data_IF_953385260455
#
_entry.id   IF_953385260455
#
_cell.length_a   1.000
_cell.length_b   1.000
_cell.length_c   1.000
_cell.angle_alpha   90.00
_cell.angle_beta   90.00
_cell.angle_gamma   90.00
#
_symmetry.space_group_name_H-M   'P 1'
#
loop_
_entity.id
_entity.type
_entity.pdbx_description
1 polymer ?
#
# COMPACT_ATOMS: atom_id res chain seq x y z
N UNK A 1 2.23 -14.23 -8.48
CA UNK A 1 2.33 -13.98 -9.61
C UNK A 1 0.83 -14.80 -10.14
N UNK A 2 0.28 -15.77 -9.95
CA UNK A 2 -0.70 -16.38 -10.41
C UNK A 2 -2.44 -15.00 -10.43
N UNK A 3 -2.35 -14.48 -9.10
CA UNK A 3 -3.22 -13.78 -9.08
C UNK A 3 -3.09 -12.60 -9.97
N UNK A 4 -2.31 -11.50 -10.40
CA UNK A 4 -2.55 -11.25 -11.25
C UNK A 4 -2.46 -11.66 -12.46
N UNK A 5 -1.69 -12.61 -13.26
CA UNK A 5 -2.12 -13.42 -14.33
C UNK A 5 -3.50 -13.20 -14.39
N UNK A 6 -4.04 -13.97 -13.51
CA UNK A 6 -5.69 -13.92 -13.73
C UNK A 6 -6.76 -13.06 -13.79
N UNK A 7 -6.15 -11.63 -13.40
CA UNK A 7 -6.42 -10.25 -13.56
C UNK A 7 -6.39 -9.62 -14.26
N UNK A 8 -5.70 -10.26 -15.23
CA UNK A 8 -5.39 -9.04 -16.49
C UNK A 8 -6.50 -8.80 -17.57
N UNK A 9 -6.47 -7.83 -18.03
CA UNK A 9 -7.82 -7.60 -18.82
C UNK A 9 -8.52 -7.00 -17.64
N UNK A 10 -8.97 -7.19 -17.01
CA UNK A 10 -10.03 -6.95 -15.68
C UNK A 10 -9.88 -5.50 -15.09
N UNK A 11 -10.85 -4.81 -14.93
CA UNK A 11 -10.51 -3.91 -13.87
C UNK A 11 -10.56 -4.43 -12.57
N UNK A 12 -10.31 -4.08 -11.96
CA UNK A 12 -9.76 -4.44 -10.20
C UNK A 12 -9.74 -3.17 -9.49
N UNK A 13 -10.60 -3.68 -8.37
CA UNK A 13 -10.70 -2.76 -7.08
C UNK A 13 -10.12 -3.56 -5.94
N UNK A 14 -9.25 -3.36 -5.17
CA UNK A 14 -8.58 -3.80 -4.19
C UNK A 14 -8.78 -2.82 -2.89
N UNK A 15 -9.88 -3.33 -2.30
CA UNK A 15 -9.63 -2.63 -0.81
C UNK A 15 -8.80 -2.94 0.17
N UNK A 16 -7.74 -2.70 0.91
CA UNK A 16 -6.36 -3.37 1.68
C UNK A 16 -5.97 -2.67 2.82
N UNK A 17 -5.60 -3.06 4.48
CA UNK A 17 -5.00 -2.36 4.84
C UNK A 17 -3.11 -2.51 4.53
N UNK A 18 -3.22 -3.40 3.88
CA UNK A 18 -1.80 -3.71 3.73
C UNK A 18 -1.30 -2.99 2.76
N UNK A 19 -0.15 -2.67 2.59
CA UNK A 19 0.17 -1.51 1.48
C UNK A 19 1.53 -2.46 0.72
N UNK A 20 1.56 -3.18 0.79
CA UNK A 20 2.54 -4.24 0.11
C UNK A 20 1.96 -4.40 -1.42
N UNK A 21 0.80 -4.38 -1.43
CA UNK A 21 0.34 -5.11 -3.21
C UNK A 21 0.13 -3.52 -3.86
N UNK A 22 0.37 -2.62 -3.16
CA UNK A 22 -0.50 -1.17 -3.71
C UNK A 22 0.98 -0.62 -5.00
N UNK A 23 1.96 -1.10 -4.75
CA UNK A 23 2.95 -0.85 -6.29
C UNK A 23 2.51 -1.57 -6.99
N UNK A 24 1.80 -2.64 -7.39
CA UNK A 24 1.47 -3.11 -8.63
C UNK A 24 0.07 -2.76 -9.22
N UNK A 25 -0.76 -1.52 -8.57
CA UNK A 25 -1.94 -0.94 -8.77
C UNK A 25 -1.18 0.38 -10.10
N UNK A 26 -2.35 0.39 -10.92
CA UNK A 26 -2.17 1.82 -11.41
C UNK A 26 -2.47 2.73 -10.91
N UNK A 27 -3.39 2.79 -10.03
CA UNK A 27 -3.53 4.08 -9.31
C UNK A 27 -3.73 3.64 -7.69
N UNK A 28 -3.80 4.29 -6.47
CA UNK A 28 -3.47 4.08 -5.40
C UNK A 28 -4.61 5.75 -4.36
N UNK A 29 -5.78 5.01 -3.82
CA UNK A 29 -6.81 6.03 -3.43
C UNK A 29 -6.54 6.12 -1.92
N UNK A 30 -6.12 6.66 -1.10
CA UNK A 30 -6.15 7.35 0.48
C UNK A 30 -7.49 7.51 1.03
N UNK A 31 -8.43 6.86 1.48
CA UNK A 31 -9.64 7.66 1.79
C UNK A 31 -9.25 7.65 3.70
N UNK A 32 -9.94 8.58 4.31
CA UNK A 32 -10.36 9.16 5.77
C UNK A 32 -11.85 10.11 5.60
N UNK A 33 -12.27 10.03 6.37
CA UNK A 33 -13.14 10.16 6.83
C UNK A 33 -14.45 10.24 5.96
N UNK A 34 -14.49 9.42 5.07
CA UNK A 34 -15.29 9.20 3.59
C UNK A 34 -15.04 9.93 2.74
N UNK A 35 -13.69 10.90 2.85
CA UNK A 35 -13.48 11.31 1.36
C UNK A 35 -11.95 11.04 1.37
N UNK A 36 -12.18 11.09 -0.35
CA UNK A 36 -10.75 10.61 -0.93
C UNK A 36 -9.55 11.79 -0.70
N UNK A 37 -8.48 11.46 0.30
CA UNK A 37 -7.85 12.62 0.90
C UNK A 37 -6.11 12.58 -0.16
N UNK A 38 -5.91 11.61 -1.08
CA UNK A 38 -4.86 11.58 -2.13
C UNK A 38 -5.60 10.36 -3.16
N UNK A 39 -4.82 10.98 -4.70
CA UNK A 39 -5.29 9.98 -5.36
C UNK A 39 -3.57 9.84 -6.39
N UNK A 40 -3.27 8.61 -6.72
CA UNK A 40 -2.02 9.10 -7.59
C UNK A 40 -1.15 7.18 -7.52
N UNK A 41 -0.20 7.15 -8.51
CA UNK A 41 0.64 6.32 -8.47
C UNK A 41 1.16 6.12 -7.27
N UNK A 42 1.76 4.83 -6.93
CA UNK A 42 1.95 4.52 -5.59
C UNK A 42 3.44 5.49 -5.22
N UNK A 43 4.23 5.24 -6.06
CA UNK A 43 5.62 6.17 -6.03
C UNK A 43 5.83 7.62 -6.00
N UNK A 44 4.60 8.20 -6.59
CA UNK A 44 4.23 9.89 -6.63
C UNK A 44 3.92 9.71 -5.49
N UNK A 45 2.63 9.58 -4.82
CA UNK A 45 2.04 9.41 -3.55
C UNK A 45 3.17 9.13 -2.44
N UNK A 46 4.15 8.12 -2.31
CA UNK A 46 5.49 8.31 -1.39
C UNK A 46 6.74 9.08 -1.57
N UNK A 47 5.95 10.05 -2.67
CA UNK A 47 7.29 10.99 -2.45
C UNK A 47 6.66 12.30 -2.34
N UNK A 48 4.97 12.55 -2.30
CA UNK A 48 4.36 13.95 -2.36
C UNK A 48 3.37 13.91 -1.49
N UNK A 49 3.67 12.81 -0.82
CA UNK A 49 2.77 12.88 0.81
C UNK A 49 3.08 12.42 1.87
N UNK A 50 3.28 13.12 2.78
CA UNK A 50 3.60 12.61 3.98
C UNK A 50 3.10 11.86 4.71
N UNK A 51 1.31 11.99 4.40
CA UNK A 51 0.28 11.17 5.31
C UNK A 51 0.55 9.39 4.47
N UNK A 52 0.85 9.53 3.18
CA UNK A 52 0.96 8.56 2.45
C UNK A 52 1.96 7.79 2.97
N UNK A 53 3.00 8.24 2.88
CA UNK A 53 4.45 7.83 3.61
C UNK A 53 4.67 7.26 4.99
N UNK A 54 3.68 8.42 5.74
CA UNK A 54 3.59 7.92 6.82
C UNK A 54 2.20 6.08 7.42
N UNK A 55 1.31 6.04 6.88
CA UNK A 55 0.96 5.22 6.67
C UNK A 55 1.50 3.80 6.06
N UNK A 56 2.28 3.85 5.27
CA UNK A 56 3.52 3.20 4.55
C UNK A 56 4.44 2.44 5.63
N UNK A 57 5.20 3.30 6.21
CA UNK A 57 5.97 3.44 7.29
C UNK A 57 5.67 2.73 8.46
N UNK A 58 4.26 2.82 9.09
CA UNK A 58 3.69 2.47 10.23
C UNK A 58 3.55 0.47 9.91
N UNK A 59 2.77 0.32 8.42
CA UNK A 59 2.83 -1.38 8.17
C UNK A 59 3.67 -1.78 7.90
N UNK A 60 4.89 -1.14 7.49
CA UNK A 60 6.56 -1.78 7.52
C UNK A 60 7.07 -1.89 8.98
N UNK A 61 7.10 -1.32 10.13
CA UNK A 61 7.03 -1.68 11.41
C UNK A 61 6.39 -2.56 11.62
N UNK A 62 5.36 -2.54 11.82
CA UNK A 62 4.33 -3.78 12.50
C UNK A 62 4.68 -5.68 11.63
N UNK A 63 5.48 -5.42 10.52
CA UNK A 63 5.91 -6.59 10.24
C UNK A 63 7.43 -6.72 10.77
N UNK A 64 7.95 -5.65 11.18
CA UNK A 64 9.23 -5.55 11.68
C UNK A 64 9.52 -5.68 13.14
N UNK A 65 8.45 -5.58 13.49
CA UNK A 65 8.23 -5.51 15.38
C UNK A 65 8.24 -6.96 15.67
N UNK A 66 7.77 -8.15 14.41
CA UNK A 66 7.65 -9.18 14.84
C UNK A 66 8.91 -10.37 14.49
N UNK A 67 9.81 -9.93 14.10
CA UNK A 67 11.12 -10.25 13.96
C UNK A 67 12.34 -9.91 15.05
N UNK A 68 11.78 -10.20 15.79
CA UNK A 68 13.32 -10.05 17.07
C UNK A 68 12.94 -10.94 18.25
N UNK A 69 13.21 -12.43 17.66
CA UNK A 69 13.68 -13.37 18.50
C UNK A 69 15.24 -14.27 17.42
N UNK A 70 16.02 -13.27 17.27
CA UNK A 70 17.26 -14.47 17.45
C UNK A 70 18.84 -13.36 17.63
N UNK A 71 19.78 -14.15 18.46
CA UNK A 71 20.64 -13.05 19.10
C UNK A 71 21.30 -12.47 17.96
N UNK A 72 22.47 -11.91 18.44
CA UNK A 72 24.22 -11.72 19.51
C UNK A 72 23.83 -10.58 19.76
#
# INVERSE_FOLDING_TARGET
>A
EYIMEGLKGKTVLLVTHQVDFLPAFDSVLLISDGVIQQAGRYHQLLSSSQEFHDLVNAHKKENYAGSYVEGV
#
